data_IF_512030743937
#
_entry.id   IF_512030743937
#
_cell.length_a   1.000
_cell.length_b   1.000
_cell.length_c   1.000
_cell.angle_alpha   90.00
_cell.angle_beta   90.00
_cell.angle_gamma   90.00
#
_symmetry.space_group_name_H-M   'P 1'
#
loop_
_entity.id
_entity.type
_entity.pdbx_description
1 polymer ?
#
# COMPACT_ATOMS: atom_id res chain seq x y z
N UNK A 1 2.42 6.34 7.45
CA UNK A 1 2.45 5.43 6.35
C UNK A 1 1.53 4.69 5.62
N UNK A 2 1.54 3.78 5.02
CA UNK A 2 -0.03 3.83 3.96
C UNK A 2 -0.20 2.23 3.41
N UNK A 3 -1.12 1.11 4.03
CA UNK A 3 -1.87 0.20 3.97
C UNK A 3 -2.51 -0.15 2.86
N UNK A 4 -1.71 -0.55 1.54
CA UNK A 4 -2.66 -0.58 0.01
C UNK A 4 -3.64 -1.63 0.08
N UNK A 5 -3.07 -2.81 0.85
CA UNK A 5 -3.89 -4.21 1.32
C UNK A 5 -4.10 -5.02 -0.27
N UNK A 6 -3.60 -5.00 -1.09
CA UNK A 6 -4.01 -5.62 -2.01
C UNK A 6 -3.16 -6.94 -2.43
N UNK A 7 -3.83 -8.05 -2.51
CA UNK A 7 -2.69 -8.89 -2.75
C UNK A 7 -2.47 -9.41 -4.32
N UNK A 8 -1.09 -9.21 -4.79
CA UNK A 8 -0.60 -8.77 -6.04
C UNK A 8 -0.93 -10.70 -6.49
N UNK A 9 -1.25 -10.60 -7.59
CA UNK A 9 -1.42 -11.78 -8.71
C UNK A 9 -0.37 -11.51 -9.66
N UNK A 10 0.52 -12.85 -9.56
CA UNK A 10 1.64 -13.01 -10.79
C UNK A 10 2.59 -11.61 -10.92
N UNK A 11 3.68 -11.66 -11.72
CA UNK A 11 4.53 -10.75 -11.87
C UNK A 11 3.91 -9.84 -12.76
N UNK A 12 5.11 -8.39 -12.83
CA UNK A 12 4.61 -7.58 -14.12
C UNK A 12 5.11 -7.70 -15.24
N UNK A 13 4.59 -7.78 -15.94
CA UNK A 13 4.80 -7.78 -17.60
C UNK A 13 4.25 -6.44 -18.16
N UNK A 14 5.02 -6.46 -19.42
CA UNK A 14 5.33 -5.74 -20.20
C UNK A 14 3.48 -5.38 -21.06
N UNK A 15 2.94 -4.35 -21.26
CA UNK A 15 1.87 -4.06 -21.19
C UNK A 15 1.55 -3.21 -22.87
N UNK A 16 0.68 -3.60 -23.82
CA UNK A 16 0.15 -3.39 -25.09
C UNK A 16 -1.22 -2.41 -24.70
N UNK A 17 -1.06 -1.15 -25.05
CA UNK A 17 -2.24 -0.86 -24.52
C UNK A 17 -3.15 0.08 -25.78
N UNK A 18 -4.32 1.03 -25.61
CA UNK A 18 -5.01 1.58 -26.63
C UNK A 18 -5.72 2.81 -25.54
N UNK A 19 -5.28 3.58 -25.12
CA UNK A 19 -5.38 4.71 -24.08
C UNK A 19 -5.63 3.70 -23.23
N UNK A 20 -6.81 4.14 -22.20
CA UNK A 20 -7.33 3.25 -20.97
C UNK A 20 -7.48 1.67 -20.88
N UNK A 21 -7.44 1.19 -22.53
CA UNK A 21 -7.48 -0.21 -23.02
C UNK A 21 -6.41 -0.81 -22.55
N UNK A 22 -6.30 -1.62 -21.64
CA UNK A 22 -5.14 -2.58 -22.10
C UNK A 22 -5.39 -3.61 -22.95
N UNK A 23 -4.67 -4.16 -24.18
CA UNK A 23 -4.97 -5.65 -25.08
C UNK A 23 -4.41 -6.59 -24.92
N UNK A 24 -2.63 -6.56 -23.99
CA UNK A 24 -1.98 -7.41 -24.12
C UNK A 24 -0.77 -7.32 -22.83
N UNK A 25 -0.64 -8.25 -22.21
CA UNK A 25 -0.02 -8.13 -20.99
C UNK A 25 1.08 -9.25 -21.41
N UNK A 26 2.42 -9.13 -21.81
CA UNK A 26 3.39 -10.06 -21.92
C UNK A 26 3.02 -10.62 -23.27
N UNK A 27 2.60 -11.70 -23.19
CA UNK A 27 2.34 -12.16 -25.02
C UNK A 27 0.85 -12.75 -25.24
N UNK A 28 0.28 -12.20 -23.83
CA UNK A 28 -1.10 -12.51 -23.93
C UNK A 28 -2.05 -11.70 -23.79
N UNK A 29 -3.33 -11.36 -24.58
CA UNK A 29 -4.40 -10.90 -24.20
C UNK A 29 -5.04 -10.73 -22.98
N UNK A 30 -5.07 -9.17 -22.63
CA UNK A 30 -4.95 -8.64 -21.08
C UNK A 30 -6.51 -9.29 -20.92
N UNK A 31 -7.15 -9.34 -20.84
CA UNK A 31 -8.30 -10.08 -20.40
C UNK A 31 -7.97 -12.09 -19.99
N UNK A 32 -7.31 -12.60 -20.65
CA UNK A 32 -6.88 -13.94 -20.04
C UNK A 32 -5.70 -13.75 -19.50
N UNK A 33 -4.98 -13.13 -19.58
CA UNK A 33 -3.77 -12.72 -18.41
C UNK A 33 -4.65 -12.56 -17.18
N UNK A 34 -5.13 -11.62 -16.52
CA UNK A 34 -5.87 -11.53 -15.90
C UNK A 34 -6.95 -12.69 -15.39
N UNK A 35 -7.39 -13.53 -16.11
CA UNK A 35 -8.21 -14.70 -15.89
C UNK A 35 -7.60 -15.74 -15.38
N UNK A 36 -6.33 -15.72 -15.90
CA UNK A 36 -5.18 -16.94 -15.97
C UNK A 36 -4.78 -16.90 -14.08
N UNK A 37 -4.65 -15.46 -14.05
CA UNK A 37 -3.49 -15.02 -12.27
C UNK A 37 -5.26 -15.21 -11.32
N UNK A 38 -6.76 -14.87 -11.38
CA UNK A 38 -7.34 -15.36 -10.52
C UNK A 38 -7.59 -16.14 -10.45
N UNK A 39 -7.85 -16.39 -8.75
CA UNK A 39 -8.69 -17.52 -8.04
C UNK A 39 -9.35 -18.53 -9.28
N UNK A 40 -9.54 -20.09 -8.89
CA UNK A 40 -10.66 -20.73 -9.66
C UNK A 40 -11.83 -20.08 -9.50
N UNK A 41 -12.38 -19.90 -8.17
CA UNK A 41 -13.98 -19.53 -7.96
C UNK A 41 -14.23 -18.39 -8.56
N UNK A 42 -13.38 -17.25 -8.77
CA UNK A 42 -13.50 -15.88 -9.35
C UNK A 42 -13.34 -16.35 -10.89
N UNK A 43 -12.75 -17.45 -11.77
CA UNK A 43 -12.93 -17.46 -13.08
C UNK A 43 -14.22 -17.97 -13.67
N UNK A 44 -14.41 -18.64 -12.49
CA UNK A 44 -15.71 -19.06 -13.35
C UNK A 44 -17.04 -18.68 -13.20
N UNK A 45 -16.87 -16.98 -12.75
CA UNK A 45 -18.14 -16.36 -12.25
C UNK A 45 -18.83 -15.61 -13.77
N UNK A 46 -19.73 -15.84 -13.87
CA UNK A 46 -20.73 -15.01 -14.84
C UNK A 46 -20.15 -13.48 -14.83
N UNK A 47 -19.57 -13.08 -13.95
CA UNK A 47 -19.28 -11.21 -13.86
C UNK A 47 -18.65 -11.39 -13.45
N UNK A 48 -16.93 -10.93 -13.57
CA UNK A 48 -16.01 -10.53 -12.73
C UNK A 48 -16.41 -9.39 -11.97
N UNK A 49 -15.92 -9.55 -10.89
CA UNK A 49 -16.01 -8.40 -9.72
C UNK A 49 -15.18 -7.76 -9.73
N UNK A 50 -15.12 -6.65 -10.91
CA UNK A 50 -14.19 -5.28 -10.74
C UNK A 50 -13.75 -4.86 -10.13
N UNK A 51 -14.66 -4.13 -8.94
CA UNK A 51 -14.74 -3.47 -7.40
C UNK A 51 -13.66 -4.24 -7.03
N UNK A 52 -12.96 -5.09 -7.11
CA UNK A 52 -12.32 -6.38 -6.12
C UNK A 52 -10.71 -6.22 -6.63
N UNK A 53 -10.80 -5.73 -8.48
CA UNK A 53 -9.61 -5.64 -9.01
C UNK A 53 -8.91 -4.67 -9.43
N UNK A 54 -7.49 -4.66 -9.73
CA UNK A 54 -6.71 -3.59 -9.95
C UNK A 54 -5.42 -3.91 -11.08
N UNK A 55 -5.07 -2.91 -11.27
CA UNK A 55 -3.57 -3.16 -12.18
C UNK A 55 -2.70 -2.64 -11.70
N UNK A 56 -1.58 -3.10 -10.83
CA UNK A 56 -0.34 -2.23 -10.40
C UNK A 56 -0.15 -1.91 -12.08
N UNK A 57 0.63 -0.97 -12.06
CA UNK A 57 1.74 -0.45 -12.95
C UNK A 57 2.90 -0.13 -12.16
N UNK A 58 3.76 -0.20 -13.19
CA UNK A 58 5.48 -0.05 -13.05
C UNK A 58 6.46 0.19 -13.63
N UNK A 59 7.04 1.31 -13.23
CA UNK A 59 8.39 2.32 -14.37
C UNK A 59 9.40 1.31 -13.54
N UNK A 60 10.29 1.25 -14.92
CA UNK A 60 11.46 0.32 -14.54
C UNK A 60 11.66 -0.98 -14.23
N UNK A 61 12.69 -1.06 -13.17
CA UNK A 61 12.75 -2.82 -12.31
C UNK A 61 11.69 -2.76 -11.81
N UNK A 62 10.66 -4.01 -12.29
CA UNK A 62 9.63 -4.14 -11.63
C UNK A 62 9.57 -5.30 -10.44
N UNK A 63 10.38 -5.86 -10.19
CA UNK A 63 10.80 -6.95 -8.98
C UNK A 63 11.34 -5.75 -7.40
N UNK A 64 12.07 -5.18 -7.83
CA UNK A 64 12.80 -3.96 -7.03
C UNK A 64 11.57 -3.29 -7.03
N UNK A 65 10.92 -2.46 -7.88
CA UNK A 65 9.49 -1.61 -7.31
C UNK A 65 8.28 -2.17 -6.67
N UNK A 66 8.23 -2.88 -6.91
CA UNK A 66 7.44 -4.06 -5.77
C UNK A 66 7.70 -4.27 -4.32
N UNK A 67 9.00 -4.82 -4.60
CA UNK A 67 9.01 -4.73 -3.28
C UNK A 67 9.24 -3.55 -1.99
N UNK A 68 9.75 -2.83 -3.23
CA UNK A 68 9.86 -0.88 -2.43
C UNK A 68 8.46 -0.14 -2.66
N UNK A 69 7.53 -1.14 -2.82
CA UNK A 69 6.23 -0.59 -2.65
C UNK A 69 5.61 0.78 -4.03
N UNK A 70 6.90 0.76 -4.99
CA UNK A 70 6.84 1.52 -5.98
C UNK A 70 6.34 1.51 -7.16
N UNK A 71 5.05 1.23 -6.99
CA UNK A 71 3.76 0.94 -8.16
C UNK A 71 2.86 1.75 -7.74
N UNK A 72 1.83 2.11 -8.49
CA UNK A 72 0.45 2.49 -8.67
C UNK A 72 -0.21 1.47 -8.97
N UNK A 73 -1.60 1.56 -7.89
CA UNK A 73 -2.86 0.74 -8.15
C UNK A 73 -3.94 1.14 -8.95
N UNK A 74 -4.21 1.04 -10.01
CA UNK A 74 -5.65 1.61 -10.76
C UNK A 74 -6.52 0.59 -10.73
N UNK A 75 -7.76 1.10 -10.43
CA UNK A 75 -8.94 -0.27 -10.51
C UNK A 75 -8.75 -0.57 -11.93
N UNK A 76 -9.66 -1.58 -12.09
CA UNK A 76 -10.10 -2.47 -13.45
C UNK A 76 -11.83 -1.94 -13.86
N UNK A 77 -12.02 -1.18 -14.46
CA UNK A 77 -13.31 -0.75 -14.72
C UNK A 77 -14.56 -1.57 -15.64
N UNK A 78 -13.66 -1.97 -16.59
CA UNK A 78 -14.37 -2.75 -17.42
C UNK A 78 -13.40 -3.96 -18.25
N UNK A 79 -14.31 -5.20 -19.00
CA UNK A 79 -13.61 -6.10 -19.85
C UNK A 79 -14.15 -5.92 -21.39
N UNK A 80 -13.53 -6.60 -22.00
CA UNK A 80 -14.22 -6.88 -23.50
C UNK A 80 -14.07 -8.20 -23.60
N UNK A 81 -15.08 -8.74 -23.97
CA UNK A 81 -14.88 -10.01 -23.78
C UNK A 81 -14.51 -10.71 -25.33
N UNK A 82 -15.15 -9.67 -26.58
CA UNK A 82 -14.50 -9.85 -27.98
C UNK A 82 -13.16 -9.53 -28.38
N UNK A 83 -12.52 -8.47 -28.10
CA UNK A 83 -11.38 -7.64 -28.17
C UNK A 83 -10.67 -8.62 -26.86
N UNK A 84 -10.62 -9.13 -26.09
CA UNK A 84 -10.06 -9.94 -25.00
C UNK A 84 -9.07 -8.87 -24.01
N UNK A 85 -10.30 -7.62 -24.19
CA UNK A 85 -9.04 -6.50 -23.40
C UNK A 85 -9.51 -5.78 -21.84
N UNK A 86 -8.83 -5.47 -21.24
CA UNK A 86 -9.47 -5.11 -20.04
C UNK A 86 -9.26 -3.29 -19.81
N UNK A 87 -10.41 -2.44 -19.41
CA UNK A 87 -10.37 -1.26 -19.33
C UNK A 87 -9.79 -0.61 -17.96
N UNK A 88 -8.78 0.21 -18.40
CA UNK A 88 -8.56 0.79 -16.50
C UNK A 88 -9.01 2.24 -16.14
N UNK A 89 -9.06 2.84 -14.88
CA UNK A 89 -9.67 4.11 -14.85
C UNK A 89 -8.69 4.97 -15.41
N UNK A 90 -7.38 4.95 -15.33
CA UNK A 90 -6.04 5.29 -15.82
C UNK A 90 -4.83 4.61 -16.63
N UNK A 91 -4.31 5.29 -18.33
CA UNK A 91 -3.64 3.69 -18.76
C UNK A 91 -2.16 4.16 -18.49
N UNK A 92 -1.49 2.90 -18.73
CA UNK A 92 0.15 3.11 -18.65
C UNK A 92 0.67 3.52 -19.29
N UNK A 93 1.55 4.44 -18.94
CA UNK A 93 2.88 4.68 -19.75
C UNK A 93 3.47 3.97 -21.07
N UNK A 94 4.10 4.46 -21.98
CA UNK A 94 4.68 3.96 -22.27
C UNK A 94 6.38 3.11 -21.90
N UNK A 95 6.36 2.03 -22.31
CA UNK A 95 6.99 1.17 -21.35
C UNK A 95 6.67 0.47 -19.80
N UNK A 96 5.86 1.24 -19.31
CA UNK A 96 5.37 0.22 -17.66
C UNK A 96 5.02 -1.21 -17.93
N UNK A 97 5.69 -1.56 -17.10
CA UNK A 97 4.65 -3.31 -16.28
C UNK A 97 3.18 -3.19 -15.94
N UNK A 98 2.97 -4.35 -16.08
CA UNK A 98 1.19 -4.33 -15.46
C UNK A 98 1.56 -5.14 -14.47
N UNK A 99 1.34 -5.83 -13.71
CA UNK A 99 1.06 -6.77 -12.89
C UNK A 99 -0.76 -6.90 -12.11
N UNK A 100 -1.93 -7.62 -12.39
CA UNK A 100 -2.48 -7.78 -12.01
C UNK A 100 -2.49 -7.81 -10.43
N UNK A 101 -4.19 -7.36 -9.76
CA UNK A 101 -3.72 -6.81 -8.01
C UNK A 101 -5.24 -7.23 -7.71
N UNK A 102 -5.88 -8.50 -6.79
CA UNK A 102 -6.85 -8.21 -5.90
C UNK A 102 -7.42 -8.18 -4.58
N UNK A 103 -8.30 -7.14 -4.02
CA UNK A 103 -8.77 -6.70 -2.92
C UNK A 103 -8.69 -7.92 -1.85
N UNK A 104 -8.37 -8.22 -0.75
CA UNK A 104 -8.64 -9.53 -0.21
C UNK A 104 -8.04 -9.16 0.99
N UNK A 105 -9.19 -9.29 2.26
CA UNK A 105 -9.22 -8.95 3.59
C UNK A 105 -7.85 -9.90 4.61
N UNK A 106 -7.17 -11.02 4.10
CA UNK A 106 -6.74 -10.99 4.54
C UNK A 106 -5.39 -10.63 4.45
N UNK A 107 -4.99 -10.24 2.93
CA UNK A 107 -4.07 -9.62 2.49
C UNK A 107 -3.77 -8.10 3.28
N UNK A 108 -4.94 -7.54 3.09
CA UNK A 108 -4.95 -6.25 3.79
C UNK A 108 -4.52 -5.99 5.56
N UNK A 109 -5.14 -7.02 6.05
CA UNK A 109 -4.74 -7.44 7.53
C UNK A 109 -3.64 -7.28 7.75
N UNK A 110 -2.87 -8.10 6.89
CA UNK A 110 -1.10 -8.26 6.50
C UNK A 110 -0.63 -7.34 6.75
N UNK A 111 -0.77 -6.65 5.62
CA UNK A 111 -0.21 -5.51 5.02
C UNK A 111 -0.30 -4.42 6.25
N UNK A 112 -1.72 -4.04 6.91
CA UNK A 112 -1.77 -3.26 8.34
C UNK A 112 -0.84 -3.67 9.27
N UNK A 113 -1.03 -4.81 9.84
CA UNK A 113 0.15 -5.20 10.64
C UNK A 113 1.24 -4.97 10.24
N UNK A 114 1.93 -5.62 9.10
CA UNK A 114 2.81 -5.04 8.66
C UNK A 114 3.40 -3.41 8.89
N UNK A 115 2.94 -2.72 8.14
CA UNK A 115 2.65 -1.09 8.68
C UNK A 115 3.21 -0.47 10.27
N UNK A 116 2.08 -1.43 10.77
CA UNK A 116 2.09 -0.38 11.59
C UNK A 116 3.54 -1.36 12.90
N UNK A 117 4.01 -2.29 12.36
CA UNK A 117 5.04 -2.53 12.93
C UNK A 117 6.43 -1.88 12.31
N UNK A 118 6.40 -1.21 10.52
CA UNK A 118 7.43 -0.85 10.26
C UNK A 118 7.47 0.91 11.02
N UNK A 119 6.22 1.25 11.36
CA UNK A 119 6.12 2.68 12.13
C UNK A 119 6.53 2.51 13.58
N UNK A 120 6.40 1.13 14.17
CA UNK A 120 6.86 1.38 15.62
C UNK A 120 8.50 1.26 15.71
N UNK A 121 8.92 0.67 15.20
CA UNK A 121 10.41 0.54 14.41
C UNK A 121 10.72 1.63 13.77
N UNK A 122 10.51 2.61 13.03
CA UNK A 122 10.76 3.60 12.77
C UNK A 122 11.02 4.77 13.42
N UNK A 123 9.79 4.87 14.98
CA UNK A 123 9.32 5.76 15.98
C UNK A 123 10.65 5.55 16.81
N UNK A 124 10.98 4.26 17.45
CA UNK A 124 11.74 3.92 18.33
C UNK A 124 11.20 3.88 19.95
N UNK A 125 9.94 4.62 19.80
CA UNK A 125 9.72 5.23 21.02
C UNK A 125 8.25 4.47 21.48
N UNK A 126 7.63 4.48 22.30
CA UNK A 126 5.75 4.80 22.33
C UNK A 126 5.76 5.50 22.00
N UNK A 127 4.56 5.68 20.79
CA UNK A 127 3.85 6.89 20.31
C UNK A 127 2.86 7.35 21.51
N UNK A 128 2.56 8.82 21.45
CA UNK A 128 1.52 9.88 22.52
C UNK A 128 0.36 9.35 21.68
N UNK A 129 -0.08 9.62 20.66
CA UNK A 129 -1.28 9.27 19.80
C UNK A 129 -1.37 8.99 17.83
N UNK A 130 -1.90 8.40 17.43
CA UNK A 130 -2.03 7.81 16.11
C UNK A 130 -2.91 8.67 15.79
N UNK A 131 -3.28 8.69 14.31
CA UNK A 131 -4.06 9.43 13.50
C UNK A 131 -4.52 8.26 12.65
N UNK A 132 -5.88 8.07 11.81
CA UNK A 132 -5.89 6.25 11.25
C UNK A 132 -7.31 6.90 10.54
N UNK A 133 -6.64 7.26 9.07
CA UNK A 133 -7.95 7.31 7.58
C UNK A 133 -7.94 6.34 7.10
N UNK A 134 -9.09 5.84 7.58
CA UNK A 134 -9.04 4.32 6.42
C UNK A 134 -10.48 4.90 4.94
N UNK A 135 -10.28 3.78 4.34
CA UNK A 135 -11.27 4.10 2.92
C UNK A 135 -12.61 3.50 3.85
N UNK A 136 -13.39 3.82 2.80
CA UNK A 136 -14.95 3.64 2.89
C UNK A 136 -14.82 1.90 2.73
N UNK A 137 -14.53 1.61 1.44
CA UNK A 137 -14.39 0.33 1.22
C UNK A 137 -13.06 -0.59 1.88
N UNK A 138 -12.54 -0.47 3.08
CA UNK A 138 -11.97 -0.66 3.94
C UNK A 138 -12.65 -0.58 5.12
N UNK A 139 -13.73 -0.20 5.20
CA UNK A 139 -13.87 -0.79 6.55
C UNK A 139 -14.99 -1.88 7.16
N UNK A 140 -15.33 -2.38 8.47
CA UNK A 140 -15.62 -3.17 8.72
C UNK A 140 -16.72 -4.42 8.20
N UNK A 141 -17.34 -3.70 7.22
CA UNK A 141 -17.95 -4.15 5.64
C UNK A 141 -16.97 -5.41 4.90
N UNK A 142 -16.34 -4.55 4.85
CA UNK A 142 -14.94 -5.30 3.92
C UNK A 142 -14.25 -6.74 4.37
N UNK A 143 -13.91 -6.24 6.01
CA UNK A 143 -13.57 -7.25 7.01
C UNK A 143 -14.22 -8.69 7.28
N UNK A 144 -15.29 -8.41 7.19
CA UNK A 144 -16.46 -9.37 7.35
C UNK A 144 -17.36 -8.87 8.83
N UNK A 145 -17.65 -7.85 9.08
CA UNK A 145 -17.92 -6.82 10.56
C UNK A 145 -17.19 -6.40 11.66
N UNK A 146 -15.48 -6.54 11.33
CA UNK A 146 -14.78 -6.20 11.92
C UNK A 146 -13.98 -5.20 11.46
N UNK A 147 -13.51 -4.13 12.33
CA UNK A 147 -12.57 -3.31 11.79
C UNK A 147 -10.74 -3.84 12.11
N UNK A 148 -10.77 -4.41 11.27
CA UNK A 148 -9.31 -5.27 11.58
C UNK A 148 -7.96 -4.08 11.35
N UNK A 149 -7.94 -3.20 10.84
CA UNK A 149 -6.88 -2.37 10.48
C UNK A 149 -6.60 -1.38 11.89
N UNK A 150 -8.28 -1.05 12.88
CA UNK A 150 -8.22 -0.62 14.00
C UNK A 150 -7.26 -1.45 14.76
N UNK A 151 -7.91 -2.71 14.71
CA UNK A 151 -7.64 -3.87 15.70
C UNK A 151 -5.86 -4.29 15.50
N UNK A 152 -5.76 -3.90 14.53
CA UNK A 152 -3.99 -4.17 14.44
C UNK A 152 -3.48 -3.19 14.82
N UNK A 153 -3.50 -2.18 15.30
CA UNK A 153 -2.72 -0.49 15.86
C UNK A 153 -3.22 -0.52 16.99
N UNK A 154 -4.55 -1.29 18.02
CA UNK A 154 -4.85 -1.35 19.21
C UNK A 154 -3.92 -2.17 19.88
N UNK A 155 -4.29 -3.30 18.88
CA UNK A 155 -3.06 -5.07 19.69
C UNK A 155 -1.47 -4.32 19.35
N UNK A 156 -1.29 -3.80 18.58
CA UNK A 156 0.07 -3.06 18.36
C UNK A 156 0.65 -2.04 19.86
N UNK A 157 -0.62 -1.18 20.02
CA UNK A 157 -0.58 0.06 21.11
C UNK A 157 -1.54 0.23 21.97
N UNK A 158 -1.71 -0.64 23.07
CA UNK A 158 -2.85 -0.63 23.80
C UNK A 158 -2.61 0.56 24.42
N UNK A 159 -4.05 1.27 24.57
CA UNK A 159 -4.36 2.27 25.41
C UNK A 159 -3.78 3.93 24.78
N UNK A 160 -3.11 3.35 23.57
CA UNK A 160 -2.42 5.02 22.45
C UNK A 160 -4.06 5.53 22.09
N UNK A 161 -3.97 7.04 22.62
CA UNK A 161 -5.32 7.68 21.70
C UNK A 161 -5.08 7.34 20.33
N UNK A 162 -6.26 7.50 19.78
CA UNK A 162 -6.39 7.41 18.19
C UNK A 162 -7.22 7.91 17.79
N UNK A 163 -7.64 8.90 16.79
CA UNK A 163 -8.43 9.31 15.87
C UNK A 163 -8.81 9.04 14.96
N UNK A 164 -9.59 9.37 13.90
CA UNK A 164 -9.75 9.38 12.64
C UNK A 164 -10.63 8.64 11.46
N UNK A 165 -11.04 9.15 10.72
CA UNK A 165 -12.51 8.90 9.93
C UNK A 165 -12.23 7.20 8.69
N UNK A 166 -13.59 7.42 8.39
CA UNK A 166 -13.85 6.65 7.02
C UNK A 166 -13.73 7.61 6.17
N UNK A 167 -13.40 7.61 4.54
CA UNK A 167 -13.46 8.88 3.78
C UNK A 167 -13.58 7.86 2.13
N UNK A 168 -14.00 8.37 1.01
CA UNK A 168 -13.83 7.70 -0.01
C UNK A 168 -12.49 7.96 -0.89
N UNK A 169 -11.57 8.37 -0.20
CA UNK A 169 -10.10 7.70 -0.57
C UNK A 169 -9.50 9.14 0.30
N UNK A 170 -7.68 8.33 0.03
CA UNK A 170 -6.96 8.84 1.14
C UNK A 170 -6.23 10.04 0.07
N UNK A 171 -5.50 11.16 0.64
CA UNK A 171 -4.35 11.54 0.16
C UNK A 171 -3.23 11.16 0.98
N UNK A 172 -1.59 11.08 0.28
CA UNK A 172 -1.04 10.31 1.46
C UNK A 172 0.46 10.33 0.59
N UNK A 173 1.31 10.54 0.66
CA UNK A 173 2.97 10.51 0.96
C UNK A 173 2.83 9.45 -0.09
N UNK A 174 3.65 9.15 -1.52
CA UNK A 174 3.77 7.97 -2.52
C UNK A 174 5.40 8.45 -2.65
N UNK A 175 5.76 7.39 -3.59
CA UNK A 175 7.24 7.13 -3.78
C UNK A 175 7.71 8.37 -5.05
N UNK A 176 6.40 9.04 -5.20
CA UNK A 176 6.83 9.89 -6.93
C UNK A 176 5.66 11.01 -6.22
N UNK A 177 5.26 11.74 -4.97
CA UNK A 177 4.42 12.77 -4.04
C UNK A 177 3.29 12.45 -3.34
N UNK A 178 2.51 13.10 -3.77
CA UNK A 178 1.10 12.79 -2.83
C UNK A 178 0.30 12.56 -3.85
N UNK A 179 -0.47 10.99 -3.28
CA UNK A 179 -1.39 10.70 -4.55
C UNK A 179 -2.68 10.40 -3.51
N UNK A 180 -3.84 10.38 -4.06
CA UNK A 180 -5.03 9.78 -4.19
C UNK A 180 -5.31 8.58 -4.29
N UNK A 181 -5.49 7.88 -2.78
CA UNK A 181 -5.39 6.28 -2.92
C UNK A 181 -6.93 5.62 -2.25
N UNK A 182 -7.68 4.81 -3.31
CA UNK A 182 -8.95 4.62 -2.86
C UNK A 182 -8.40 2.54 -2.18
N UNK A 183 -9.22 2.80 -1.31
CA UNK A 183 -9.12 1.13 -0.60
C UNK A 183 -8.38 0.87 -0.09
N UNK A 184 -7.27 1.84 0.65
CA UNK A 184 -6.24 1.97 1.10
C UNK A 184 -6.51 2.42 2.92
N UNK A 185 -5.37 2.07 3.57
CA UNK A 185 -5.41 3.19 5.08
C UNK A 185 -4.37 3.51 5.28
N UNK A 186 -4.65 4.96 6.35
CA UNK A 186 -3.50 6.06 6.04
C UNK A 186 -3.36 5.90 7.72
N UNK A 187 -2.18 5.67 8.34
CA UNK A 187 -1.63 5.17 9.73
C UNK A 187 -0.58 6.58 10.20
N UNK A 188 -0.88 7.87 10.69
CA UNK A 188 0.25 8.61 11.05
C UNK A 188 0.32 8.57 12.64
N UNK A 189 1.92 8.18 13.32
CA UNK A 189 1.72 7.86 14.78
C UNK A 189 2.89 9.59 14.83
N UNK A 190 2.49 9.72 16.00
CA UNK A 190 3.36 10.92 16.82
C UNK A 190 3.73 10.43 18.44
N UNK A 191 5.03 10.86 18.06
CA UNK A 191 5.55 9.96 19.14
C UNK A 191 6.81 11.50 19.87
N UNK A 192 7.00 11.50 20.91
CA UNK A 192 8.36 12.91 21.76
C UNK A 192 9.98 11.96 20.71
N UNK A 193 10.31 12.85 20.12
CA UNK A 193 11.41 13.08 19.49
C UNK A 193 12.57 11.87 20.78
N UNK A 194 13.23 11.09 20.09
CA UNK A 194 14.31 10.48 21.29
C UNK A 194 15.21 11.14 21.89
N UNK A 195 15.18 11.56 23.04
CA UNK A 195 16.54 12.22 23.23
C UNK A 195 18.01 12.18 22.70
N UNK A 196 18.59 12.86 21.87
CA UNK A 196 19.75 13.13 21.48
C UNK A 196 20.57 12.94 22.74
N UNK A 197 21.46 11.56 22.53
CA UNK A 197 22.73 11.15 23.68
C UNK A 197 23.20 11.60 23.90
N UNK A 198 23.10 12.23 25.49
CA UNK A 198 23.82 13.72 26.12
C UNK A 198 25.52 13.33 26.15
N UNK A 199 25.69 14.57 24.78
CA UNK A 199 27.41 14.25 24.93
C UNK A 199 27.86 14.65 26.10
N UNK A 200 28.18 13.33 26.72
CA UNK A 200 28.96 13.75 27.90
C UNK A 200 29.92 14.56 28.20
N UNK A 201 29.87 14.99 29.40
CA UNK A 201 30.84 16.59 29.77
C UNK A 201 32.15 15.80 29.65
N UNK A 202 32.71 16.79 28.99
CA UNK A 202 34.36 17.02 28.61
C UNK A 202 34.53 17.44 29.80
N UNK A 203 35.02 16.40 31.11
CA UNK A 203 35.65 16.84 31.75
C UNK A 203 36.96 18.23 31.29
N UNK A 204 36.94 19.49 31.85
CA UNK A 204 38.55 20.08 31.67
C UNK A 204 39.04 19.69 33.02
N UNK A 205 40.09 18.72 32.37
CA UNK A 205 41.02 18.79 33.47
C UNK A 205 42.09 19.95 33.48
N UNK A 206 42.01 20.92 34.57
CA UNK A 206 42.69 22.06 34.69
C UNK A 206 44.06 21.63 35.36
N UNK A 207 45.12 21.71 34.67
CA UNK A 207 46.64 21.65 34.42
C UNK A 207 46.99 22.58 35.20
N UNK A 208 47.56 22.13 36.57
CA UNK A 208 48.39 23.19 37.26
C UNK A 208 49.76 23.33 37.00
N UNK A 209 50.05 24.43 36.48
CA UNK A 209 51.77 24.43 36.38
C UNK A 209 51.93 24.78 37.57
N UNK A 210 53.63 24.46 37.53
CA UNK A 210 54.33 24.68 38.55
C UNK A 210 54.76 25.88 39.36
N UNK A 211 54.65 26.47 40.41
CA UNK A 211 55.56 27.52 41.00
C UNK A 211 56.76 27.70 41.12
N UNK A 212 57.38 28.13 40.25
CA UNK A 212 58.73 29.24 41.20
C UNK A 212 58.91 30.30 41.48
#
# INVERSE_FOLDING_TARGET
GVSRGMRILGEARAATCNGRDVLKVGSHPALNALLHELPPEMREMEKLPFHLLAAGIVSGNPERAIEEGRYILVPVIAANHEERSVTLTLPPDDGDRVFWAMRQDLAAEDDMRRLVGELADRLGAAPNFGLLFSCLGRGPYFFGGEDRDLEAVKARFPGMPLIGAYGGGQIAPMFNGNQQIHNAAVLALFGAEAAAPSSGSRTTETKAGPRV
#
